data_IF_038537693364
#
_entry.id   IF_038537693364
#
_cell.length_a   1.000
_cell.length_b   1.000
_cell.length_c   1.000
_cell.angle_alpha   90.00
_cell.angle_beta   90.00
_cell.angle_gamma   90.00
#
_symmetry.space_group_name_H-M   'P 1'
#
loop_
_entity.id
_entity.type
_entity.pdbx_description
1 polymer ?
#
# COMPACT_ATOMS: atom_id res chain seq x y z
N UNK A 1 13.10 -5.00 18.87
CA UNK A 1 11.94 -4.59 20.30
C UNK A 1 10.57 -3.19 19.69
N UNK A 2 9.92 -3.50 19.37
CA UNK A 2 8.79 -2.24 18.28
C UNK A 2 8.99 -1.51 19.83
N UNK A 3 9.24 0.10 19.76
CA UNK A 3 9.21 0.73 20.79
C UNK A 3 7.90 1.78 20.47
N UNK A 4 6.87 2.10 21.45
CA UNK A 4 5.68 2.86 20.95
C UNK A 4 5.95 4.26 21.82
N UNK A 5 6.15 5.60 21.06
CA UNK A 5 6.15 6.40 21.89
C UNK A 5 4.96 7.88 21.41
N UNK A 6 4.39 7.84 22.44
CA UNK A 6 3.46 8.84 22.79
C UNK A 6 3.50 9.86 23.39
N UNK A 7 3.39 11.21 22.84
CA UNK A 7 2.83 12.96 23.13
C UNK A 7 1.72 13.05 22.68
N UNK A 8 1.65 14.33 23.17
CA UNK A 8 1.21 15.28 22.46
C UNK A 8 0.98 16.72 21.43
N UNK A 9 2.47 16.39 21.11
CA UNK A 9 3.18 17.67 20.68
C UNK A 9 3.84 16.67 20.07
N UNK A 10 4.17 16.93 18.48
CA UNK A 10 5.04 16.67 17.38
C UNK A 10 6.84 17.15 17.15
N UNK A 11 6.86 18.32 18.54
CA UNK A 11 8.28 18.47 18.62
C UNK A 11 8.91 17.98 19.57
N UNK A 12 8.15 17.24 20.49
CA UNK A 12 8.98 16.05 21.48
C UNK A 12 8.75 14.58 20.59
N UNK A 13 8.20 14.45 20.42
CA UNK A 13 8.61 12.77 18.95
C UNK A 13 9.35 13.14 18.67
N UNK A 14 9.72 14.50 17.48
CA UNK A 14 10.95 14.66 16.56
C UNK A 14 12.17 14.67 17.73
N UNK A 15 12.30 15.74 18.48
CA UNK A 15 13.77 15.71 19.29
C UNK A 15 14.18 14.22 19.74
N UNK A 16 13.09 13.46 20.37
CA UNK A 16 13.24 11.82 20.54
C UNK A 16 13.71 11.20 19.25
N UNK A 17 13.20 11.56 18.41
CA UNK A 17 13.98 10.71 16.98
C UNK A 17 15.21 11.60 16.50
N UNK A 18 15.14 12.94 16.62
CA UNK A 18 16.73 13.14 16.64
C UNK A 18 17.63 12.74 17.51
N UNK A 19 17.51 12.66 18.85
CA UNK A 19 18.03 12.13 19.71
C UNK A 19 18.68 10.36 19.79
N UNK A 20 17.09 9.49 18.85
CA UNK A 20 17.88 7.93 18.50
C UNK A 20 18.89 8.17 17.24
N UNK A 21 18.39 9.10 16.18
CA UNK A 21 19.56 9.21 15.08
C UNK A 21 20.72 9.73 15.46
N UNK A 22 20.81 10.21 16.49
CA UNK A 22 22.35 11.12 17.06
C UNK A 22 23.56 9.90 17.73
N UNK A 23 22.41 9.39 18.33
CA UNK A 23 22.60 8.61 19.61
C UNK A 23 23.43 6.93 18.88
N UNK A 24 22.40 6.12 18.27
CA UNK A 24 21.89 4.88 17.30
C UNK A 24 22.47 5.32 15.28
N UNK A 25 23.70 5.91 15.27
CA UNK A 25 24.22 6.10 14.09
C UNK A 25 24.43 4.87 12.99
N UNK A 26 24.20 5.01 12.24
CA UNK A 26 24.47 3.94 10.86
C UNK A 26 25.60 3.64 11.10
N UNK A 27 26.18 2.52 10.81
CA UNK A 27 27.44 2.58 10.69
C UNK A 27 27.80 2.58 9.22
N UNK A 28 26.80 1.61 8.27
CA UNK A 28 27.51 2.11 6.46
C UNK A 28 26.58 4.06 6.06
N UNK A 29 27.63 4.42 5.92
CA UNK A 29 27.49 5.93 4.96
C UNK A 29 26.07 5.75 4.35
N UNK A 30 26.04 4.60 3.34
CA UNK A 30 25.35 4.52 1.87
C UNK A 30 24.18 3.77 1.98
N UNK A 31 23.50 3.47 3.71
CA UNK A 31 22.05 2.74 4.15
C UNK A 31 21.89 3.85 4.87
N UNK A 32 20.63 4.06 3.71
CA UNK A 32 19.24 5.04 4.15
C UNK A 32 18.86 5.08 5.69
N UNK A 33 18.92 6.40 5.88
CA UNK A 33 17.85 6.64 7.06
C UNK A 33 16.25 6.46 6.59
N UNK A 34 15.57 5.25 7.56
CA UNK A 34 13.96 5.08 7.46
C UNK A 34 13.27 5.71 7.97
N UNK A 35 12.28 6.58 7.69
CA UNK A 35 11.45 6.91 8.14
C UNK A 35 9.83 6.75 7.67
N UNK A 36 9.13 6.07 8.19
CA UNK A 36 7.96 5.70 7.29
C UNK A 36 6.81 7.23 7.38
N UNK A 37 6.44 7.75 7.04
CA UNK A 37 5.51 8.95 7.01
C UNK A 37 4.08 8.29 5.84
N UNK A 38 3.09 9.24 6.02
CA UNK A 38 1.76 8.57 5.93
C UNK A 38 1.78 10.12 4.41
N UNK A 39 2.14 11.24 4.40
CA UNK A 39 2.27 12.32 3.67
C UNK A 39 3.31 12.75 2.88
N UNK A 40 3.61 13.65 1.92
CA UNK A 40 4.81 14.19 1.64
C UNK A 40 5.01 15.24 1.92
N UNK A 41 4.20 16.13 2.65
CA UNK A 41 4.04 16.98 4.00
C UNK A 41 4.89 16.76 4.60
N UNK A 42 4.95 15.74 5.95
CA UNK A 42 5.64 15.55 6.76
C UNK A 42 6.90 14.42 6.20
N UNK A 43 7.18 14.36 5.52
CA UNK A 43 8.65 14.16 4.60
C UNK A 43 9.48 15.42 4.26
N UNK A 44 8.63 15.86 3.83
CA UNK A 44 9.19 17.62 3.53
C UNK A 44 9.64 18.40 4.68
N UNK A 45 8.77 18.56 6.05
CA UNK A 45 8.79 19.15 7.26
C UNK A 45 10.20 18.08 8.22
N UNK A 46 10.01 16.84 8.00
CA UNK A 46 11.06 16.17 8.79
C UNK A 46 12.63 16.30 7.85
N UNK A 47 12.70 16.44 7.18
CA UNK A 47 13.75 16.30 6.01
C UNK A 47 14.56 18.11 6.44
N UNK A 48 13.55 19.56 6.40
CA UNK A 48 13.79 20.62 6.84
C UNK A 48 14.22 20.69 8.57
N UNK A 49 13.64 19.78 9.15
CA UNK A 49 13.64 20.32 10.59
C UNK A 49 15.35 19.38 10.88
N UNK A 50 15.31 17.87 10.55
CA UNK A 50 16.92 17.32 10.58
C UNK A 50 17.67 18.00 10.23
N UNK A 51 18.04 18.70 8.90
CA UNK A 51 18.56 19.63 8.52
C UNK A 51 19.51 20.75 8.76
N UNK A 52 18.17 21.35 10.27
CA UNK A 52 18.75 22.36 10.55
C UNK A 52 19.33 22.35 12.38
N UNK A 53 18.95 20.96 12.07
CA UNK A 53 19.46 20.57 13.97
C UNK A 53 20.92 19.89 13.50
N UNK A 54 21.11 19.44 12.52
CA UNK A 54 22.18 18.16 12.02
C UNK A 54 23.08 18.90 10.96
N UNK A 55 22.66 20.32 10.49
CA UNK A 55 23.05 20.79 9.20
C UNK A 55 22.91 20.45 7.91
N UNK A 56 22.77 18.90 8.01
CA UNK A 56 21.92 18.40 6.67
C UNK A 56 21.47 17.37 6.63
N UNK A 57 20.34 16.97 6.42
CA UNK A 57 19.36 15.98 6.19
C UNK A 57 19.38 15.07 4.43
N UNK A 58 19.99 14.07 4.41
CA UNK A 58 20.76 13.32 3.42
C UNK A 58 20.38 12.26 3.36
N UNK A 59 20.21 11.22 2.34
CA UNK A 59 19.55 9.63 2.43
C UNK A 59 18.75 9.30 3.23
N UNK A 60 17.91 10.17 3.66
CA UNK A 60 16.69 9.82 3.98
C UNK A 60 15.23 8.94 3.02
N UNK A 61 15.51 7.82 3.51
CA UNK A 61 14.03 6.99 2.52
C UNK A 61 12.70 7.40 3.43
N UNK A 62 11.60 7.82 2.44
CA UNK A 62 10.24 7.79 3.09
C UNK A 62 9.48 7.72 2.90
N UNK A 63 9.23 6.36 3.18
CA UNK A 63 8.50 5.27 2.69
C UNK A 63 7.04 5.08 2.53
N UNK A 64 6.11 5.19 2.27
CA UNK A 64 4.69 4.65 2.85
C UNK A 64 4.82 3.78 3.67
N UNK A 65 3.73 3.41 4.89
CA UNK A 65 3.38 2.03 5.15
C UNK A 65 3.35 0.77 4.77
N UNK A 66 1.93 1.05 3.51
CA UNK A 66 2.36 -0.41 2.64
C UNK A 66 3.44 -0.55 1.94
N UNK A 67 4.17 0.22 0.95
CA UNK A 67 5.27 0.02 0.58
C UNK A 67 6.10 -0.28 1.17
N UNK A 68 6.71 -0.16 2.54
CA UNK A 68 7.49 -0.44 3.39
C UNK A 68 7.26 -2.13 4.06
N UNK A 69 5.94 -2.54 3.86
CA UNK A 69 5.69 -3.77 4.69
C UNK A 69 5.81 -4.55 3.64
N UNK A 70 5.53 -3.99 2.15
CA UNK A 70 5.79 -4.92 0.70
C UNK A 70 7.42 -5.42 0.68
N UNK A 71 8.55 -4.30 0.77
CA UNK A 71 9.51 -4.55 1.01
C UNK A 71 10.21 -5.37 1.65
N UNK A 72 9.67 -5.03 3.15
CA UNK A 72 9.30 -6.44 4.36
C UNK A 72 9.66 -7.81 3.55
N UNK A 73 8.31 -7.80 2.62
CA UNK A 73 8.12 -9.71 2.33
C UNK A 73 9.45 -9.59 1.25
N UNK A 74 9.55 -8.65 0.35
CA UNK A 74 11.02 -9.55 -0.75
C UNK A 74 12.01 -9.36 0.28
N UNK A 75 12.18 -9.05 1.35
CA UNK A 75 13.72 -9.27 1.72
C UNK A 75 13.72 -9.95 2.53
N UNK A 76 12.20 -10.81 3.29
CA UNK A 76 12.39 -11.82 4.62
C UNK A 76 11.74 -13.43 3.60
N UNK A 77 10.95 -13.09 2.95
CA UNK A 77 10.36 -14.44 2.36
C UNK A 77 10.82 -14.77 1.11
N UNK A 78 10.98 -15.70 0.43
CA UNK A 78 11.86 -16.36 -0.78
C UNK A 78 11.02 -16.29 -1.88
N UNK A 79 11.36 -15.75 -3.20
CA UNK A 79 10.34 -16.02 -4.26
C UNK A 79 9.33 -14.78 -4.05
N UNK A 80 9.52 -13.51 -3.57
CA UNK A 80 8.57 -12.30 -3.67
C UNK A 80 9.66 -11.51 -4.81
N UNK A 81 8.20 -11.52 -5.83
CA UNK A 81 8.53 -10.34 -6.88
C UNK A 81 8.71 -8.98 -6.44
N UNK A 82 9.23 -7.96 -6.78
CA UNK A 82 9.59 -6.55 -6.21
C UNK A 82 8.20 -5.79 -6.57
N UNK A 83 7.54 -6.32 -6.99
CA UNK A 83 6.45 -5.73 -7.64
C UNK A 83 4.94 -6.58 -7.58
N UNK A 84 4.06 -6.45 -6.71
CA UNK A 84 2.85 -7.31 -6.63
C UNK A 84 2.19 -7.39 -7.84
N UNK A 85 1.87 -8.64 -7.97
CA UNK A 85 0.54 -8.90 -9.72
C UNK A 85 -0.69 -8.70 -8.95
N UNK A 86 -1.13 -8.00 -8.03
CA UNK A 86 -2.05 -8.08 -7.47
C UNK A 86 -2.43 -5.91 -6.61
N UNK A 87 -1.50 -5.22 -7.51
CA UNK A 87 -1.01 -3.96 -7.59
C UNK A 87 -2.85 -3.33 -8.06
N UNK A 88 -3.03 -2.40 -7.89
CA UNK A 88 -4.64 -1.85 -7.92
C UNK A 88 -4.88 -1.78 -9.67
N UNK A 89 -3.89 -1.31 -10.23
CA UNK A 89 -3.84 -0.49 -11.71
C UNK A 89 -3.78 -2.40 -12.40
N UNK A 90 -3.11 -3.34 -11.93
CA UNK A 90 -2.70 -4.46 -12.54
C UNK A 90 -4.23 -4.95 -12.49
N UNK A 91 -4.91 -5.17 -11.01
CA UNK A 91 -5.76 -5.83 -11.27
C UNK A 91 -7.04 -5.08 -11.69
N UNK A 92 -6.97 -3.78 -12.27
CA UNK A 92 -8.03 -2.65 -13.21
C UNK A 92 -8.16 -3.30 -14.86
N UNK A 93 -6.81 -3.76 -14.80
CA UNK A 93 -6.40 -4.14 -16.38
C UNK A 93 -6.79 -5.73 -16.41
N UNK A 94 -6.34 -6.65 -15.19
CA UNK A 94 -7.12 -8.08 -15.28
C UNK A 94 -8.43 -8.27 -15.10
N UNK A 95 -9.02 -7.61 -14.69
CA UNK A 95 -10.79 -7.57 -13.99
C UNK A 95 -11.41 -7.32 -15.46
N UNK A 96 -10.59 -6.09 -16.60
CA UNK A 96 -11.24 -6.08 -17.43
C UNK A 96 -11.20 -6.92 -18.76
N UNK A 97 -10.06 -7.94 -18.69
CA UNK A 97 -10.22 -8.77 -19.29
C UNK A 97 -11.11 -9.96 -18.92
N UNK A 98 -11.24 -10.68 -17.93
CA UNK A 98 -11.93 -11.08 -16.96
C UNK A 98 -13.58 -11.22 -16.96
N UNK A 99 -13.81 -10.00 -16.88
CA UNK A 99 -15.31 -9.81 -16.59
C UNK A 99 -16.63 -10.49 -17.74
N UNK A 100 -15.85 -9.26 -18.77
CA UNK A 100 -16.54 -10.47 -19.64
C UNK A 100 -17.09 -11.49 -19.83
N UNK A 101 -15.94 -12.39 -19.96
CA UNK A 101 -15.95 -14.05 -20.06
C UNK A 101 -16.90 -14.48 -18.80
N UNK A 102 -17.39 -13.72 -17.70
CA UNK A 102 -17.92 -13.88 -16.61
C UNK A 102 -19.69 -13.90 -17.08
N UNK A 103 -19.96 -12.92 -17.43
CA UNK A 103 -21.38 -12.14 -17.67
C UNK A 103 -22.15 -13.33 -17.97
N UNK A 104 -22.00 -14.28 -18.56
CA UNK A 104 -23.08 -15.09 -19.37
C UNK A 104 -23.49 -16.35 -18.23
N UNK A 105 -22.56 -16.33 -16.84
CA UNK A 105 -22.71 -16.50 -15.50
C UNK A 105 -24.38 -16.25 -14.67
N UNK A 106 -24.81 -16.95 -14.29
CA UNK A 106 -26.01 -16.16 -13.58
C UNK A 106 -26.33 -15.61 -12.22
N UNK A 107 -24.80 -15.43 -11.75
CA UNK A 107 -24.49 -14.42 -10.02
C UNK A 107 -23.91 -13.28 -10.85
N UNK A 108 -23.85 -12.98 -12.27
CA UNK A 108 -23.56 -12.08 -12.89
C UNK A 108 -24.40 -11.05 -13.46
N UNK A 109 -25.71 -11.77 -13.20
CA UNK A 109 -26.84 -11.09 -14.20
C UNK A 109 -26.65 -9.38 -13.99
N UNK A 110 -26.74 -8.83 -12.98
CA UNK A 110 -26.70 -7.12 -12.41
C UNK A 110 -25.61 -6.73 -13.22
N UNK A 111 -24.62 -7.42 -13.34
CA UNK A 111 -23.82 -6.57 -13.90
C UNK A 111 -23.64 -7.12 -15.88
N UNK A 112 -24.23 -8.25 -16.12
CA UNK A 112 -24.36 -8.16 -17.00
C UNK A 112 -25.58 -7.20 -18.13
N UNK A 113 -26.43 -7.00 -17.23
CA UNK A 113 -27.36 -6.10 -17.76
C UNK A 113 -26.77 -4.38 -17.65
N UNK A 114 -25.90 -3.98 -16.97
CA UNK A 114 -25.09 -2.98 -16.57
C UNK A 114 -24.21 -2.72 -17.77
N UNK A 115 -23.61 -3.55 -18.11
CA UNK A 115 -22.57 -3.74 -19.40
C UNK A 115 -23.48 -3.67 -20.67
N UNK A 116 -24.69 -4.15 -21.11
CA UNK A 116 -24.90 -4.15 -22.45
C UNK A 116 -25.00 -3.17 -23.42
N UNK A 117 -25.06 -2.45 -23.27
CA UNK A 117 -24.78 -0.86 -24.07
C UNK A 117 -23.64 -0.15 -23.70
N UNK A 118 -22.25 -0.92 -23.64
CA UNK A 118 -20.95 -0.43 -23.33
C UNK A 118 -19.82 0.06 -24.58
N UNK A 119 -20.79 0.64 -25.52
CA UNK A 119 -19.87 0.97 -27.03
C UNK A 119 -18.36 0.74 -27.10
N UNK A 120 -17.96 1.79 -25.83
CA UNK A 120 -16.54 2.64 -25.61
C UNK A 120 -16.17 1.91 -24.41
N UNK A 121 -16.60 1.08 -24.14
CA UNK A 121 -15.63 0.06 -23.09
C UNK A 121 -15.83 0.63 -21.73
N UNK A 122 -16.45 2.32 -21.31
CA UNK A 122 -15.83 2.93 -20.20
C UNK A 122 -17.16 2.06 -19.01
N UNK A 123 -18.21 1.72 -19.32
CA UNK A 123 -18.23 1.41 -17.79
C UNK A 123 -18.01 0.33 -17.38
N UNK A 124 -16.98 -0.49 -18.20
CA UNK A 124 -16.36 -1.74 -18.17
C UNK A 124 -15.34 -1.43 -16.93
N UNK A 125 -14.50 -0.49 -18.35
CA UNK A 125 -12.78 -0.09 -17.22
C UNK A 125 -13.36 0.57 -15.96
N UNK A 126 -14.55 1.44 -15.88
CA UNK A 126 -15.29 1.91 -14.49
C UNK A 126 -15.08 0.98 -13.82
N UNK A 127 -15.93 0.11 -13.78
CA UNK A 127 -16.38 -1.10 -12.84
C UNK A 127 -15.26 -1.83 -12.57
N UNK A 128 -14.37 -2.25 -13.21
CA UNK A 128 -12.70 -2.98 -13.26
C UNK A 128 -11.97 -2.25 -12.42
N UNK A 129 -12.14 -0.92 -12.65
CA UNK A 129 -10.69 -0.53 -11.75
C UNK A 129 -12.05 -0.33 -10.14
N UNK A 130 -12.98 -0.20 -9.92
CA UNK A 130 -14.10 -0.06 -8.75
C UNK A 130 -13.77 -0.95 -8.02
N UNK A 131 -13.94 -2.05 -8.93
CA UNK A 131 -13.83 -3.46 -8.15
C UNK A 131 -12.40 -3.89 -7.89
N UNK A 132 -11.31 -3.95 -8.37
CA UNK A 132 -9.84 -3.50 -8.17
C UNK A 132 -9.62 -2.25 -6.93
N UNK A 133 -10.40 -1.56 -6.89
CA UNK A 133 -10.28 -0.55 -5.33
C UNK A 133 -11.10 -1.36 -4.29
N UNK A 134 -11.73 -2.14 -4.33
CA UNK A 134 -12.26 -2.99 -3.11
C UNK A 134 -11.01 -4.45 -3.01
N UNK A 135 -10.91 -5.00 -4.28
CA UNK A 135 -9.74 -5.78 -3.60
C UNK A 135 -8.58 -5.46 -3.01
N UNK A 136 -8.23 -4.34 -3.46
CA UNK A 136 -6.73 -3.66 -3.00
C UNK A 136 -7.29 -3.57 -1.33
N UNK A 137 -8.17 -2.71 -0.73
CA UNK A 137 -8.72 -2.33 0.27
C UNK A 137 -9.17 -4.22 1.21
N UNK A 138 -9.49 -5.02 0.02
CA UNK A 138 -9.54 -6.25 1.25
C UNK A 138 -8.55 -6.72 1.46
N UNK A 139 -7.38 -7.01 0.76
CA UNK A 139 -5.64 -7.46 0.99
C UNK A 139 -5.34 -6.69 2.03
N UNK A 140 -5.75 -5.61 2.86
CA UNK A 140 -5.70 -5.01 3.78
C UNK A 140 -6.05 -5.01 5.15
N UNK A 141 -7.63 -5.09 4.50
CA UNK A 141 -8.79 -5.01 6.09
C UNK A 141 -9.24 -6.12 6.09
N UNK A 142 -9.12 -7.09 5.29
CA UNK A 142 -10.09 -8.64 5.26
C UNK A 142 -9.64 -9.54 4.76
N UNK A 143 -8.04 -9.84 4.51
CA UNK A 143 -7.39 -10.79 3.76
C UNK A 143 -7.64 -11.87 4.43
N UNK A 144 -8.45 -12.52 4.71
CA UNK A 144 -9.25 -13.78 5.59
C UNK A 144 -10.59 -14.05 4.55
N UNK A 145 -10.75 -12.92 3.67
CA UNK A 145 -11.99 -13.17 2.72
C UNK A 145 -11.74 -13.58 1.49
N UNK A 146 -10.24 -12.81 1.18
CA UNK A 146 -9.84 -13.22 -0.16
C UNK A 146 -9.50 -14.75 0.39
N UNK A 147 -8.83 -15.44 1.44
CA UNK A 147 -8.46 -17.02 0.96
C UNK A 147 -9.89 -17.96 1.00
N UNK A 148 -10.87 -16.81 1.81
CA UNK A 148 -12.10 -17.80 1.74
C UNK A 148 -12.53 -18.10 0.28
N UNK A 149 -13.03 -16.67 -0.56
CA UNK A 149 -13.06 -16.63 -1.53
C UNK A 149 -12.72 -17.33 -2.85
N UNK A 150 -10.99 -17.43 -2.51
CA UNK A 150 -10.58 -18.28 -3.20
C UNK A 150 -10.54 -20.10 -3.41
N UNK A 151 -10.90 -20.32 -1.99
CA UNK A 151 -11.34 -21.90 -2.26
C UNK A 151 -13.01 -22.06 -2.28
N UNK A 152 -13.78 -20.89 -2.63
CA UNK A 152 -15.00 -20.73 -3.27
C UNK A 152 -16.10 -21.16 -1.83
N UNK A 153 -15.45 -20.70 -0.60
CA UNK A 153 -16.49 -20.53 0.61
C UNK A 153 -16.75 -19.24 0.45
N UNK A 154 -18.52 -19.06 1.20
CA UNK A 154 -18.76 -17.31 1.28
C UNK A 154 -18.37 -17.34 2.67
N UNK A 155 -18.28 -15.93 2.87
CA UNK A 155 -18.01 -15.53 4.51
C UNK A 155 -19.70 -15.29 4.63
N UNK A 156 -20.03 -15.47 6.02
CA UNK A 156 -21.37 -15.59 6.57
C UNK A 156 -20.86 -13.78 7.39
N UNK A 157 -22.10 -12.69 6.93
CA UNK A 157 -22.11 -11.33 7.49
C UNK A 157 -22.66 -11.42 8.66
#
# INVERSE_FOLDING_TARGET
>A
MLRVYHSNRLDVLEALMEFIVERERLDDPFEPEMILVQSTGMAQWLQMTLSQKFGIAANIAFPLPASFIWEMFVRVLPDIHKESAFSKQSMSWKLMTLLPQLLDKDEFVLLRHYLTDDTDKRKLFQLSARAADLFDQYLVYRPDWLTQWEAGKTVEG
#
